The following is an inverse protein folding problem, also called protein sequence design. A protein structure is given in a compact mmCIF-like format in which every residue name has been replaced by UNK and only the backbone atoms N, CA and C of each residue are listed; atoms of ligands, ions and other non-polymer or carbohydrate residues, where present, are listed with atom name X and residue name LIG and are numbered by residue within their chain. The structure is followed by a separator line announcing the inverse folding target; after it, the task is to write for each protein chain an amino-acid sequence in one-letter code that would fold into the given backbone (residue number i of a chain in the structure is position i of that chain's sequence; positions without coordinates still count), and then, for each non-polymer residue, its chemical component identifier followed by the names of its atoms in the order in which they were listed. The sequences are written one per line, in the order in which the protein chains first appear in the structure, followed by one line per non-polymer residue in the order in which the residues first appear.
data_IF_169015456880
#
_entry.id   IF_169015456880
#
_cell.length_a   1.000
_cell.length_b   1.000
_cell.length_c   1.000
_cell.angle_alpha   90.00
_cell.angle_beta   90.00
_cell.angle_gamma   90.00
#
_symmetry.space_group_name_H-M   'P 1'
#
loop_
_entity.id
_entity.type
_entity.pdbx_description
1 polymer ?
#
# COMPACT_ATOMS: atom_id res chain seq x y z
N UNK A 1 15.55 1.27 0.84
CA UNK A 1 14.92 0.61 -0.54
C UNK A 1 14.65 1.25 -1.39
N UNK A 2 15.43 0.91 -2.53
CA UNK A 2 15.01 1.29 -3.72
C UNK A 2 13.69 1.03 -4.55
N UNK A 3 13.01 0.00 -4.20
CA UNK A 3 11.97 -0.52 -4.19
C UNK A 3 10.63 0.25 -4.77
N UNK A 4 10.02 0.55 -5.68
CA UNK A 4 9.15 1.24 -6.50
C UNK A 4 7.51 0.24 -6.14
N UNK A 5 6.45 1.20 -6.01
CA UNK A 5 5.39 0.66 -5.86
C UNK A 5 4.04 1.32 -6.26
N UNK A 6 2.84 1.38 -6.58
CA UNK A 6 2.31 1.88 -7.56
C UNK A 6 0.67 1.52 -6.80
N UNK A 7 0.42 1.94 -5.61
CA UNK A 7 -0.78 1.68 -4.79
C UNK A 7 -1.84 1.84 -5.92
N UNK A 8 -2.83 1.26 -5.85
CA UNK A 8 -3.83 0.80 -6.23
C UNK A 8 -5.37 1.30 -5.06
N UNK A 9 -6.20 2.09 -5.28
CA UNK A 9 -7.10 2.06 -4.91
C UNK A 9 -8.37 1.06 -4.38
N UNK A 10 -8.90 0.34 -3.56
CA UNK A 10 -9.71 -0.28 -3.69
C UNK A 10 -10.60 -0.82 -4.24
N UNK A 11 -11.28 0.37 -4.10
CA UNK A 11 -12.82 0.82 -5.37
C UNK A 11 -12.76 0.68 -6.78
N UNK A 12 -11.17 1.44 -6.77
CA UNK A 12 -11.25 1.16 -8.69
C UNK A 12 -10.76 -0.25 -8.82
N UNK A 13 -10.22 -1.47 -8.27
CA UNK A 13 -10.22 -2.87 -8.05
C UNK A 13 -11.86 -3.66 -8.42
N UNK A 14 -12.36 -2.91 -7.35
CA UNK A 14 -14.18 -3.66 -7.05
C UNK A 14 -14.72 -3.35 -8.48
N UNK A 15 -14.29 -1.77 -9.01
CA UNK A 15 -15.32 -1.71 -10.29
C UNK A 15 -14.44 -2.55 -11.37
N UNK A 16 -13.38 -2.60 -10.94
CA UNK A 16 -12.47 -3.26 -12.49
C UNK A 16 -13.63 -4.63 -12.20
N UNK A 17 -13.17 -5.47 -11.29
CA UNK A 17 -13.95 -6.79 -11.11
C UNK A 17 -15.40 -6.81 -11.92
N UNK A 18 -16.20 -5.40 -11.20
CA UNK A 18 -17.56 -5.62 -11.65
C UNK A 18 -17.97 -5.64 -13.15
N UNK A 19 -16.79 -4.55 -13.97
CA UNK A 19 -16.94 -4.12 -15.17
C UNK A 19 -16.31 -5.62 -15.82
N UNK A 20 -15.70 -6.58 -15.37
CA UNK A 20 -15.25 -7.63 -16.13
C UNK A 20 -16.44 -8.65 -16.05
N UNK A 21 -17.08 -8.77 -15.22
CA UNK A 21 -18.36 -9.56 -15.22
C UNK A 21 -19.28 -9.57 -16.63
N UNK A 22 -19.27 -8.09 -16.60
CA UNK A 22 -20.20 -7.46 -17.65
C UNK A 22 -19.54 -7.82 -19.05
N UNK A 23 -18.68 -8.40 -19.34
CA UNK A 23 -17.35 -8.44 -20.90
C UNK A 23 -17.20 -9.43 -20.56
N UNK A 24 -18.03 -10.59 -21.99
CA UNK A 24 -17.69 -11.71 -21.88
C UNK A 24 -15.67 -11.58 -22.76
N UNK A 25 -15.60 -10.65 -23.11
CA UNK A 25 -14.05 -10.42 -23.96
C UNK A 25 -12.79 -10.58 -22.99
N UNK A 26 -13.47 -10.63 -21.50
CA UNK A 26 -12.59 -10.58 -20.08
C UNK A 26 -12.13 -12.31 -19.26
N UNK A 27 -13.07 -12.97 -20.29
CA UNK A 27 -12.86 -14.33 -19.45
C UNK A 27 -11.25 -14.65 -19.90
N UNK A 28 -10.81 -15.34 -19.36
CA UNK A 28 -9.11 -15.74 -19.19
C UNK A 28 -8.23 -15.45 -19.42
N UNK A 29 -8.31 -13.65 -19.56
CA UNK A 29 -7.47 -12.76 -19.26
C UNK A 29 -6.50 -12.29 -18.54
N UNK A 30 -5.93 -11.81 -18.04
CA UNK A 30 -5.03 -11.40 -16.71
C UNK A 30 -4.70 -9.68 -17.29
N UNK A 31 -5.17 -8.89 -15.84
CA UNK A 31 -5.00 -7.29 -15.81
C UNK A 31 -4.41 -7.01 -14.91
N UNK A 32 -3.64 -5.79 -15.15
CA UNK A 32 -2.38 -5.35 -14.39
C UNK A 32 -3.79 -4.30 -13.72
N UNK A 33 -4.13 -3.84 -12.22
CA UNK A 33 -4.47 -2.27 -12.26
C UNK A 33 -3.13 -2.04 -11.30
N UNK A 34 -3.64 -0.61 -11.25
CA UNK A 34 -2.57 -0.20 -10.30
C UNK A 34 -2.70 1.31 -10.39
N UNK A 35 -2.29 2.45 -9.40
CA UNK A 35 -2.52 3.83 -9.02
C UNK A 35 -2.19 4.73 -10.08
N UNK A 36 -2.19 5.97 -10.31
CA UNK A 36 -1.47 6.92 -11.27
C UNK A 36 -0.35 7.34 -11.37
N UNK A 37 0.23 6.90 -9.96
CA UNK A 37 1.35 7.47 -9.55
C UNK A 37 2.66 6.29 -8.92
N UNK A 38 3.59 6.46 -9.21
CA UNK A 38 4.82 5.66 -8.69
C UNK A 38 5.53 6.50 -7.75
N UNK A 39 5.60 5.63 -6.26
CA UNK A 39 6.25 6.11 -5.24
C UNK A 39 7.32 4.90 -4.72
N UNK A 40 8.32 5.87 -4.50
CA UNK A 40 9.34 4.62 -3.10
C UNK A 40 8.99 4.32 -2.12
N UNK A 41 9.12 3.30 -1.47
CA UNK A 41 8.89 3.21 -0.15
C UNK A 41 8.94 4.48 0.79
N UNK A 42 10.45 5.31 0.31
CA UNK A 42 10.30 6.36 1.05
C UNK A 42 9.10 6.91 1.46
N UNK A 43 9.05 7.71 -0.01
CA UNK A 43 7.82 8.18 0.00
C UNK A 43 6.62 8.33 0.15
N UNK A 44 6.39 7.12 0.27
CA UNK A 44 4.87 6.50 1.07
C UNK A 44 4.62 6.55 2.72
N UNK A 45 6.07 6.31 2.89
CA UNK A 45 6.55 6.26 4.75
C UNK A 45 6.25 7.88 4.89
N UNK A 46 7.32 9.14 4.51
CA UNK A 46 7.01 10.59 4.67
C UNK A 46 5.73 11.18 4.07
N UNK A 47 4.87 10.31 3.03
CA UNK A 47 4.04 10.82 2.90
C UNK A 47 3.18 10.40 4.44
N UNK A 48 2.64 9.43 4.47
CA UNK A 48 1.78 8.47 5.64
C UNK A 48 2.00 9.20 7.08
N UNK A 49 3.64 9.55 7.05
CA UNK A 49 3.80 10.03 8.58
C UNK A 49 3.72 11.55 8.62
N UNK A 50 3.55 12.56 7.49
CA UNK A 50 2.92 13.24 7.49
C UNK A 50 1.35 14.00 7.76
N UNK A 51 0.75 13.28 6.78
CA UNK A 51 -0.90 12.96 7.05
C UNK A 51 -1.49 12.41 8.82
N UNK A 52 -0.28 11.44 9.52
CA UNK A 52 -0.48 10.94 10.34
C UNK A 52 -0.27 12.26 11.80
N UNK A 53 0.55 13.65 11.52
CA UNK A 53 1.10 14.41 12.26
C UNK A 53 2.18 13.69 12.75
N UNK A 54 3.01 12.59 12.74
CA UNK A 54 4.04 12.43 13.43
C UNK A 54 5.36 12.28 12.18
N UNK A 55 5.62 13.49 11.98
CA UNK A 55 7.23 13.26 10.86
C UNK A 55 8.54 12.33 11.57
N UNK A 56 8.60 11.29 11.46
CA UNK A 56 9.70 10.80 11.72
C UNK A 56 11.11 10.92 10.71
N UNK A 57 12.37 10.81 11.54
CA UNK A 57 13.44 10.84 10.29
C UNK A 57 13.45 9.33 10.38
N UNK A 58 13.31 8.87 8.57
CA UNK A 58 13.66 7.73 8.00
C UNK A 58 15.39 7.51 8.17
N UNK A 59 15.99 6.16 9.13
CA UNK A 59 17.02 5.80 8.32
C UNK A 59 16.94 4.38 7.73
N UNK A 60 17.71 4.57 6.13
CA UNK A 60 17.86 3.57 5.47
C UNK A 60 18.80 2.38 5.82
N UNK A 61 18.27 1.41 6.43
CA UNK A 61 18.98 0.35 6.60
C UNK A 61 20.03 -0.50 5.44
N UNK A 62 21.07 -0.78 5.28
CA UNK A 62 21.62 -1.94 4.62
C UNK A 62 21.23 -3.27 4.81
N UNK A 63 20.76 -3.42 3.38
CA UNK A 63 19.97 -5.05 3.63
C UNK A 63 20.52 -6.04 4.30
N UNK A 64 21.57 -6.13 4.79
CA UNK A 64 22.20 -7.13 5.46
C UNK A 64 21.97 -6.85 6.71
N UNK A 65 21.66 -6.00 7.65
CA UNK A 65 20.94 -5.37 8.77
C UNK A 65 19.53 -5.71 8.70
N UNK A 66 18.83 -5.55 7.73
CA UNK A 66 17.32 -5.35 7.45
C UNK A 66 17.05 -6.84 7.42
N UNK A 67 18.34 -7.84 7.06
CA UNK A 67 17.86 -9.14 6.98
C UNK A 67 18.14 -9.99 7.93
N UNK A 68 19.18 -9.41 9.25
CA UNK A 68 19.63 -9.97 10.75
C UNK A 68 18.31 -9.57 11.47
N UNK A 69 17.59 -7.85 11.75
CA UNK A 69 16.39 -7.87 11.89
C UNK A 69 15.44 -8.28 11.62
N UNK A 70 15.00 -8.50 10.59
CA UNK A 70 13.57 -9.85 10.14
C UNK A 70 13.38 -11.06 10.74
N UNK A 71 15.25 -11.65 10.43
CA UNK A 71 14.78 -12.76 11.44
C UNK A 71 14.99 -12.89 12.60
N UNK A 72 15.15 -11.49 13.57
CA UNK A 72 15.03 -11.46 14.98
C UNK A 72 14.06 -11.36 15.00
N UNK A 73 12.66 -10.42 14.12
CA UNK A 73 11.53 -10.33 14.72
C UNK A 73 10.77 -11.47 14.15
N UNK A 74 11.02 -12.57 13.75
CA UNK A 74 10.51 -13.39 13.23
C UNK A 74 10.17 -14.56 14.66
N UNK A 75 11.28 -13.94 15.40
CA UNK A 75 10.82 -14.56 16.60
C UNK A 75 9.85 -14.62 17.65
N UNK A 76 9.33 -13.42 17.18
CA UNK A 76 8.14 -12.37 18.37
C UNK A 76 6.92 -13.60 17.80
N UNK A 77 5.55 -13.82 18.74
CA UNK A 77 4.61 -14.06 18.00
C UNK A 77 3.65 -13.48 17.35
N UNK A 78 3.75 -12.04 16.52
CA UNK A 78 3.03 -11.59 15.89
C UNK A 78 4.30 -10.76 15.09
N UNK A 79 5.09 -11.54 14.44
CA UNK A 79 6.33 -10.78 13.51
C UNK A 79 5.65 -9.12 12.89
N UNK A 80 6.41 -8.09 13.29
CA UNK A 80 6.09 -6.57 12.60
C UNK A 80 7.01 -7.10 11.05
N UNK A 81 7.89 -8.00 10.84
CA UNK A 81 8.78 -7.89 9.80
C UNK A 81 9.00 -9.42 9.65
N UNK A 82 9.29 -9.95 8.48
CA UNK A 82 9.67 -11.49 8.36
C UNK A 82 10.95 -10.90 7.05
N UNK A 83 11.79 -12.41 6.52
CA UNK A 83 12.45 -12.38 5.25
C UNK A 83 11.95 -12.16 4.32
N UNK A 84 10.78 -12.01 4.50
CA UNK A 84 10.49 -12.25 2.81
C UNK A 84 9.62 -10.83 2.72
N UNK A 85 9.38 -10.32 3.72
CA UNK A 85 8.95 -8.65 3.45
C UNK A 85 10.55 -8.15 2.79
N UNK A 86 11.58 -8.50 3.33
CA UNK A 86 13.18 -7.66 2.96
C UNK A 86 12.97 -8.54 1.40
N UNK A 87 12.82 -9.73 1.11
CA UNK A 87 13.20 -10.00 -0.03
C UNK A 87 12.03 -9.27 -1.51
N UNK A 88 10.94 -8.94 -0.90
CA UNK A 88 9.82 -8.63 -1.59
C UNK A 88 9.99 -7.17 -1.97
N UNK A 89 11.04 -6.45 -0.97
CA UNK A 89 11.48 -5.33 -1.83
C UNK A 89 12.71 -5.06 -2.57
N UNK A 90 12.87 -6.18 -3.10
CA UNK A 90 13.76 -6.30 -3.84
C UNK A 90 13.67 -6.02 -5.72
N UNK A 91 12.39 -6.20 -5.82
CA UNK A 91 11.67 -6.14 -7.02
C UNK A 91 10.51 -5.32 -6.79
N UNK A 92 10.38 -4.26 -7.90
CA UNK A 92 9.51 -3.36 -8.37
C UNK A 92 8.12 -4.04 -8.30
N UNK A 93 7.39 -2.96 -7.53
CA UNK A 93 5.50 -3.72 -7.60
C UNK A 93 4.94 -2.36 -8.27
N UNK A 94 5.54 -2.00 -10.09
CA UNK A 94 4.74 -1.68 -10.65
C UNK A 94 4.19 -2.28 -11.45
N UNK A 95 3.16 -1.52 -12.17
CA UNK A 95 2.34 -2.27 -13.33
C UNK A 95 3.40 -2.29 -14.47
N UNK A 96 3.41 -3.73 -15.94
CA UNK A 96 4.42 -3.51 -16.94
C UNK A 96 3.31 -2.62 -17.92
N UNK A 97 2.40 -2.81 -18.01
CA UNK A 97 1.38 -1.80 -18.85
C UNK A 97 0.62 -1.19 -18.85
N UNK A 98 0.19 0.12 -19.75
CA UNK A 98 -0.64 1.02 -19.74
C UNK A 98 -0.97 0.78 -20.73
N UNK A 99 -2.65 0.89 -21.58
CA UNK A 99 -3.80 1.72 -20.23
C UNK A 99 -4.52 0.51 -18.87
N UNK A 100 -4.79 1.34 -18.15
CA UNK A 100 -5.52 0.38 -16.99
C UNK A 100 -7.09 0.06 -17.98
N UNK A 101 -7.60 -1.38 -17.60
CA UNK A 101 -8.18 -2.96 -18.27
C UNK A 101 -9.71 -1.66 -17.95
N UNK A 102 -10.65 -1.67 -18.93
CA UNK A 102 -11.94 -0.86 -19.05
C UNK A 102 -12.08 0.65 -19.44
N UNK A 103 -10.59 0.62 -19.36
CA UNK A 103 -11.00 3.14 -19.26
C UNK A 103 -11.19 3.27 -18.20
N UNK A 104 -10.77 2.76 -17.14
CA UNK A 104 -10.72 3.27 -15.79
C UNK A 104 -9.86 3.98 -15.53
N UNK A 105 -10.35 5.31 -14.45
CA UNK A 105 -9.26 6.58 -14.44
C UNK A 105 -8.90 5.95 -12.83
N UNK A 106 -7.69 5.66 -12.73
CA UNK A 106 -7.47 5.37 -11.45
C UNK A 106 -7.47 6.73 -10.55
N UNK A 107 -7.67 6.28 -9.40
CA UNK A 107 -8.04 7.45 -7.80
C UNK A 107 -6.66 7.17 -7.81
N UNK A 108 -6.07 8.78 -7.61
CA UNK A 108 -4.79 8.80 -6.87
C UNK A 108 -4.71 8.60 -5.64
N UNK A 109 -3.69 8.16 -4.88
CA UNK A 109 -3.20 7.98 -3.57
C UNK A 109 -4.04 9.20 -2.45
N UNK A 110 -3.46 10.59 -2.97
CA UNK A 110 -3.71 11.61 -2.19
C UNK A 110 -4.82 12.22 -2.36
N UNK A 111 -6.04 11.46 -3.16
CA UNK A 111 -7.20 11.77 -2.38
C UNK A 111 -7.72 11.04 -1.79
N UNK A 112 -7.44 10.03 -1.58
CA UNK A 112 -8.17 8.89 -0.57
C UNK A 112 -7.06 8.63 0.63
N UNK A 113 -6.28 8.54 0.93
CA UNK A 113 -5.63 8.28 1.87
C UNK A 113 -5.39 9.83 3.09
N UNK A 114 -5.87 10.85 2.93
CA UNK A 114 -6.32 12.00 4.21
C UNK A 114 -7.65 11.19 4.65
N UNK A 115 -8.52 11.30 3.92
CA UNK A 115 -9.42 10.64 4.61
C UNK A 115 -9.50 9.06 5.43
N UNK A 116 -8.25 8.43 5.25
CA UNK A 116 -8.34 7.09 6.25
C UNK A 116 -7.59 7.40 7.33
N UNK A 117 -6.11 7.84 6.77
CA UNK A 117 -5.05 8.09 7.71
C UNK A 117 -4.92 9.89 8.49
N UNK A 118 -5.51 10.63 7.81
CA UNK A 118 -5.63 12.17 8.41
C UNK A 118 -6.09 12.32 9.66
N UNK A 119 -5.79 13.25 10.80
CA UNK A 119 -6.29 13.31 12.01
C UNK A 119 -7.32 13.87 12.08
N UNK A 120 -8.11 14.54 10.38
CA UNK A 120 -8.95 15.31 10.47
C UNK A 120 -10.18 14.18 10.03
N UNK A 121 -9.90 13.30 9.46
CA UNK A 121 -10.93 11.87 9.25
C UNK A 121 -11.78 11.70 9.70
N UNK A 122 -13.52 11.28 8.92
CA UNK A 122 -14.21 10.77 10.01
C UNK A 122 -13.82 9.46 10.92
N UNK A 123 -12.48 8.75 10.40
CA UNK A 123 -12.38 7.34 11.26
C UNK A 123 -11.67 8.09 12.61
N UNK A 124 -10.71 9.36 12.64
CA UNK A 124 -10.38 9.82 13.50
C UNK A 124 -10.97 9.88 14.65
N UNK A 125 -12.19 10.01 14.71
CA UNK A 125 -13.35 9.95 15.52
C UNK A 125 -13.43 9.29 16.74
N UNK A 126 -13.48 7.92 15.56
CA UNK A 126 -14.19 6.85 16.03
C UNK A 126 -12.27 5.92 16.85
N UNK A 127 -11.26 6.49 16.79
CA UNK A 127 -9.79 5.73 17.09
C UNK A 127 -9.99 5.75 18.94
N UNK A 128 -10.53 6.52 19.92
CA UNK A 128 -10.53 6.81 21.28
C UNK A 128 -11.61 5.56 21.45
N UNK A 129 -13.18 5.63 20.72
CA UNK A 129 -13.41 4.51 21.20
C UNK A 129 -13.10 3.37 21.01
N UNK A 130 -12.56 2.79 19.95
CA UNK A 130 -11.64 1.71 19.46
C UNK A 130 -10.64 1.25 20.35
N UNK A 131 -10.08 1.98 21.16
CA UNK A 131 -8.75 1.46 22.02
C UNK A 131 -9.67 1.66 23.24
N UNK A 132 -10.70 1.65 23.92
CA UNK A 132 -11.48 1.25 25.35
C UNK A 132 -12.48 0.05 24.67
N UNK A 133 -12.54 -0.14 23.52
CA UNK A 133 -13.41 -1.64 23.10
C UNK A 133 -12.20 -2.70 22.92
N UNK A 134 -11.75 -3.02 24.35
CA UNK A 134 -11.01 -4.27 24.57
C UNK A 134 -12.16 -5.64 23.99
N UNK A 135 -12.04 -6.07 22.91
CA UNK A 135 -12.34 -7.73 22.86
C UNK A 135 -11.19 -8.61 23.09
#
# INVERSE_FOLDING_TARGET
AKCRFQPVYVEDVAEAVWQSLARPEAAGQTFELAGPTVYTLRQLVEYVSALVGKPRPIIGLPEGIGMVQARLMELAPQPLMSRDNVRSMRVDNVASAEPQPFGLTPTALEAVAPAWLGTAGPRAFYYPFRRHARR
#
